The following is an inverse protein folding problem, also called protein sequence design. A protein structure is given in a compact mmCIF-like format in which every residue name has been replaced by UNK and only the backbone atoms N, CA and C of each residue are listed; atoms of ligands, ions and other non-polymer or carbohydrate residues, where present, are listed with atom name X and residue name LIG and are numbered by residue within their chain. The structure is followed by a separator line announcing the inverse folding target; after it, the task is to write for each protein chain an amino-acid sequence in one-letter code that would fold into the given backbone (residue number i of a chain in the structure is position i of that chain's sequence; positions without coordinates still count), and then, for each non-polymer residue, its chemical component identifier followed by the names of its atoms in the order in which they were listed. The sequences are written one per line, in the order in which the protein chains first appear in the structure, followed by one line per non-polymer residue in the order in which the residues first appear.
data_IF_166205297940
#
_entry.id   IF_166205297940
#
_cell.length_a   1.000
_cell.length_b   1.000
_cell.length_c   1.000
_cell.angle_alpha   90.00
_cell.angle_beta   90.00
_cell.angle_gamma   90.00
#
_symmetry.space_group_name_H-M   'P 1'
#
loop_
_entity.id
_entity.type
_entity.pdbx_description
1 polymer ?
#
# COMPACT_ATOMS: atom_id res chain seq x y z
N UNK A 1 -25.58 -7.48 22.96
CA UNK A 1 -24.94 -6.28 23.35
C UNK A 1 -23.54 -6.93 24.24
N UNK A 2 -22.51 -7.01 24.12
CA UNK A 2 -21.12 -6.62 24.65
C UNK A 2 -20.97 -5.85 25.81
N UNK A 3 -20.35 -6.12 26.77
CA UNK A 3 -20.10 -5.04 27.74
C UNK A 3 -19.16 -4.25 27.61
N UNK A 4 -19.15 -2.95 28.17
CA UNK A 4 -18.29 -2.21 27.67
C UNK A 4 -16.89 -2.24 28.48
N UNK A 5 -16.73 -2.77 29.36
CA UNK A 5 -15.79 -3.34 30.21
C UNK A 5 -15.02 -4.85 29.01
N UNK A 6 -15.65 -5.12 28.73
CA UNK A 6 -15.24 -6.54 27.88
C UNK A 6 -14.55 -5.81 26.43
N UNK A 7 -15.12 -5.14 25.80
CA UNK A 7 -14.50 -4.10 24.58
C UNK A 7 -12.97 -3.18 25.09
N UNK A 8 -13.34 -2.63 25.64
CA UNK A 8 -12.45 -1.82 26.69
C UNK A 8 -10.90 -2.84 27.07
N UNK A 9 -11.41 -4.06 27.04
CA UNK A 9 -10.31 -5.07 27.65
C UNK A 9 -9.47 -5.56 26.47
N UNK A 10 -10.62 -5.52 25.14
CA UNK A 10 -9.87 -5.92 23.92
C UNK A 10 -9.01 -5.00 23.20
N UNK A 11 -9.62 -3.76 23.51
CA UNK A 11 -8.76 -2.35 22.72
C UNK A 11 -7.47 -2.34 23.57
N UNK A 12 -7.39 -2.83 24.85
CA UNK A 12 -5.96 -2.64 26.08
C UNK A 12 -5.30 -3.31 25.00
N UNK A 13 -5.76 -4.84 24.80
CA UNK A 13 -4.76 -6.10 24.58
C UNK A 13 -4.64 -5.84 22.75
N UNK A 14 -5.18 -4.89 22.07
CA UNK A 14 -4.48 -4.21 20.64
C UNK A 14 -3.65 -3.50 20.79
N UNK A 15 -3.78 -2.96 21.96
CA UNK A 15 -2.50 -1.59 22.26
C UNK A 15 -1.31 -2.21 23.06
N UNK A 16 -1.23 -3.55 23.78
CA UNK A 16 -0.09 -3.53 24.66
C UNK A 16 -0.08 -5.27 24.50
N UNK A 17 -0.84 -5.71 23.51
CA UNK A 17 -0.75 -7.31 23.60
C UNK A 17 0.55 -7.77 22.81
N UNK A 18 0.79 -8.74 22.97
CA UNK A 18 1.75 -9.62 22.09
C UNK A 18 0.70 -10.20 20.71
N UNK A 19 2.00 -10.32 19.41
CA UNK A 19 1.22 -10.66 17.88
C UNK A 19 0.02 -11.55 18.00
N UNK A 20 -0.08 -12.59 18.98
CA UNK A 20 -1.17 -13.08 19.11
C UNK A 20 -2.24 -12.65 20.23
N UNK A 21 -2.42 -12.25 21.01
CA UNK A 21 -3.11 -11.69 21.93
C UNK A 21 -3.86 -10.14 21.19
N UNK A 22 -3.34 -9.95 20.17
CA UNK A 22 -3.47 -8.98 18.99
C UNK A 22 -4.69 -8.81 18.15
N UNK A 23 -3.86 -10.53 17.97
CA UNK A 23 -4.64 -11.37 16.48
C UNK A 23 -5.92 -11.70 17.65
N UNK A 24 -5.62 -12.34 18.29
CA UNK A 24 -7.35 -12.83 19.08
C UNK A 24 -8.24 -11.41 19.39
N UNK A 25 -7.93 -10.26 20.00
CA UNK A 25 -8.65 -9.31 19.90
C UNK A 25 -9.43 -8.77 19.17
N UNK A 26 -8.16 -8.78 17.98
CA UNK A 26 -8.93 -8.17 16.67
C UNK A 26 -9.91 -8.95 15.70
N UNK A 27 -9.67 -10.10 16.08
CA UNK A 27 -10.64 -11.17 15.71
C UNK A 27 -12.47 -11.34 16.47
N UNK A 28 -11.67 -11.08 18.06
CA UNK A 28 -13.25 -11.13 18.26
C UNK A 28 -13.79 -9.71 18.51
N UNK A 29 -13.21 -8.67 18.05
CA UNK A 29 -13.93 -7.35 17.41
C UNK A 29 -14.80 -7.29 15.92
N UNK A 30 -14.07 -8.13 15.27
CA UNK A 30 -14.68 -8.53 13.77
C UNK A 30 -15.68 -9.25 14.02
N UNK A 31 -15.95 -10.32 15.09
CA UNK A 31 -17.53 -10.91 15.47
C UNK A 31 -17.94 -10.05 15.93
N UNK A 32 -17.55 -9.64 16.71
CA UNK A 32 -18.66 -8.75 17.95
C UNK A 32 -19.28 -7.56 16.70
N UNK A 33 -18.32 -7.23 15.94
CA UNK A 33 -19.06 -5.71 14.98
C UNK A 33 -19.89 -6.61 13.81
N UNK A 34 -19.69 -7.95 13.55
CA UNK A 34 -20.71 -8.55 12.47
C UNK A 34 -21.81 -8.92 13.16
N UNK A 35 -21.52 -9.49 14.48
CA UNK A 35 -23.17 -9.79 15.34
C UNK A 35 -24.15 -8.30 16.04
N UNK A 36 -24.03 -7.07 15.49
CA UNK A 36 -24.65 -6.22 15.94
C UNK A 36 -24.11 -4.81 15.43
N UNK A 37 -25.14 -3.69 15.06
CA UNK A 37 -25.05 -2.42 15.59
C UNK A 37 -24.80 -1.43 16.60
N UNK A 38 -25.18 -2.44 17.54
CA UNK A 38 -25.25 -1.82 18.94
C UNK A 38 -23.58 -2.24 19.55
N UNK A 39 -23.14 -3.40 19.11
CA UNK A 39 -21.63 -3.65 19.35
C UNK A 39 -20.80 -2.62 18.73
N UNK A 40 -21.06 -2.36 17.34
CA UNK A 40 -20.22 -1.49 16.49
C UNK A 40 -20.12 -0.25 17.05
N UNK A 41 -21.47 0.29 17.65
CA UNK A 41 -21.20 1.96 18.23
C UNK A 41 -20.74 1.85 19.84
N UNK A 42 -20.31 0.53 19.86
CA UNK A 42 -19.66 0.68 21.79
C UNK A 42 -17.88 0.14 21.60
N UNK A 43 -17.87 -0.33 20.18
CA UNK A 43 -16.20 -0.60 20.14
C UNK A 43 -16.06 0.83 19.31
N UNK A 44 -16.67 1.67 18.16
CA UNK A 44 -16.56 3.52 18.19
C UNK A 44 -16.25 3.81 19.18
N UNK A 45 -17.56 4.02 20.64
CA UNK A 45 -17.53 4.57 21.48
C UNK A 45 -16.23 4.72 22.29
N UNK A 46 -15.93 3.41 22.17
CA UNK A 46 -14.42 2.86 23.22
C UNK A 46 -13.40 2.83 22.71
N UNK A 47 -13.27 3.76 21.28
CA UNK A 47 -11.64 3.87 20.46
C UNK A 47 -11.68 3.39 19.68
N UNK A 48 -12.23 2.13 19.45
CA UNK A 48 -11.76 0.98 18.38
C UNK A 48 -11.18 1.40 16.89
N UNK A 49 -11.67 2.91 16.04
CA UNK A 49 -11.09 2.85 15.03
C UNK A 49 -9.61 3.38 15.15
N UNK A 50 -9.20 4.39 15.98
CA UNK A 50 -7.97 4.39 15.86
C UNK A 50 -6.73 3.54 16.78
N UNK A 51 -7.90 2.81 17.68
CA UNK A 51 -6.84 1.63 17.77
C UNK A 51 -6.79 0.60 16.68
N UNK A 52 -7.72 0.67 15.89
CA UNK A 52 -7.39 -0.68 14.60
C UNK A 52 -6.54 -0.18 13.32
N UNK A 53 -6.49 1.25 13.20
CA UNK A 53 -5.72 2.37 12.55
C UNK A 53 -4.44 1.97 12.70
N UNK A 54 -3.87 2.59 14.07
CA UNK A 54 -2.54 2.15 14.38
C UNK A 54 -2.04 0.57 14.64
N UNK A 55 -2.61 -0.12 14.91
CA UNK A 55 -2.20 -1.66 14.85
C UNK A 55 -1.91 -1.73 13.34
N UNK A 56 -2.84 -1.42 12.55
CA UNK A 56 -2.42 -1.74 10.68
C UNK A 56 -1.18 -1.41 10.73
N UNK A 57 -0.87 0.17 10.99
CA UNK A 57 -0.13 1.21 10.91
C UNK A 57 1.61 0.07 11.15
N UNK A 58 1.71 -0.31 12.34
CA UNK A 58 2.59 -1.02 12.99
C UNK A 58 2.98 -1.90 12.62
N UNK A 59 1.82 -2.94 12.00
CA UNK A 59 1.47 -3.99 11.14
C UNK A 59 2.36 -3.61 9.51
N UNK A 60 2.14 -2.62 9.23
CA UNK A 60 2.61 -2.23 7.71
C UNK A 60 3.74 -2.05 7.93
N UNK A 61 4.20 -1.25 8.85
CA UNK A 61 5.64 -0.35 9.13
C UNK A 61 6.55 -1.58 9.13
N UNK A 62 6.26 -2.71 10.04
CA UNK A 62 7.33 -4.08 10.21
C UNK A 62 7.53 -4.99 9.04
N UNK A 63 6.39 -4.78 8.09
CA UNK A 63 6.28 -5.40 6.71
C UNK A 63 7.29 -4.96 5.86
N UNK A 64 7.75 -3.44 5.77
CA UNK A 64 8.34 -2.85 4.79
C UNK A 64 10.21 -3.00 5.17
N UNK A 65 9.99 -2.85 6.81
CA UNK A 65 11.78 -2.56 7.02
C UNK A 65 12.64 -4.22 7.45
N UNK A 66 11.54 -5.37 6.86
CA UNK A 66 12.34 -6.50 7.18
C UNK A 66 13.10 -7.51 5.68
N UNK A 67 14.65 -7.43 5.83
CA UNK A 67 14.45 -8.35 4.58
C UNK A 67 14.03 -9.58 3.95
N UNK A 68 13.98 -9.65 3.13
CA UNK A 68 14.04 -10.96 2.88
C UNK A 68 14.74 -12.35 3.30
N UNK A 69 14.27 -13.18 4.10
CA UNK A 69 15.11 -14.31 4.84
C UNK A 69 14.02 -15.36 5.39
N UNK A 70 14.19 -16.58 5.23
CA UNK A 70 13.33 -17.47 5.60
C UNK A 70 12.53 -17.72 6.87
N UNK A 71 13.03 -17.09 7.78
CA UNK A 71 11.88 -16.89 8.98
C UNK A 71 11.12 -15.94 8.68
N UNK A 72 10.61 -15.34 8.14
CA UNK A 72 9.89 -14.47 6.74
C UNK A 72 8.20 -15.26 6.66
N UNK A 73 8.45 -16.64 6.66
CA UNK A 73 7.27 -17.09 6.31
C UNK A 73 6.09 -17.44 7.06
N UNK A 74 7.24 -17.85 8.96
CA UNK A 74 6.28 -17.61 9.77
C UNK A 74 6.03 -16.96 10.38
N UNK A 75 6.40 -15.77 10.39
CA UNK A 75 6.06 -14.44 11.31
C UNK A 75 5.06 -13.31 10.39
N UNK A 76 5.79 -13.41 8.93
CA UNK A 76 4.53 -12.84 7.69
C UNK A 76 3.14 -13.49 7.89
N UNK A 77 3.15 -15.05 8.03
CA UNK A 77 1.66 -15.47 8.19
C UNK A 77 1.20 -14.78 9.34
N UNK A 78 2.02 -14.17 10.81
CA UNK A 78 0.59 -13.66 12.09
C UNK A 78 0.25 -12.40 11.13
N UNK A 79 1.81 -11.11 11.06
CA UNK A 79 1.50 -9.90 10.54
C UNK A 79 0.29 -9.94 9.43
N UNK A 80 0.06 -10.55 8.44
CA UNK A 80 -0.50 -10.26 7.03
C UNK A 80 -2.02 -10.72 7.68
N UNK A 81 -1.84 -11.93 8.93
CA UNK A 81 -3.26 -12.23 9.56
C UNK A 81 -3.96 -11.28 10.40
N UNK A 82 -2.87 -10.41 10.81
CA UNK A 82 -3.18 -9.22 11.91
C UNK A 82 -3.96 -7.64 11.08
N UNK A 83 -2.79 -7.84 10.14
CA UNK A 83 -3.74 -6.71 9.01
C UNK A 83 -5.08 -7.17 8.48
N UNK A 84 -5.57 -8.96 7.89
CA UNK A 84 -6.22 -8.75 7.68
C UNK A 84 -7.29 -8.74 9.05
N UNK A 85 -7.45 -9.16 9.51
CA UNK A 85 -8.39 -8.96 10.47
C UNK A 85 -8.48 -7.45 11.06
N UNK A 86 -7.72 -6.86 11.00
CA UNK A 86 -7.90 -5.41 11.73
C UNK A 86 -8.48 -4.48 10.49
N UNK A 87 -8.11 -4.66 9.23
CA UNK A 87 -8.81 -4.37 8.20
C UNK A 87 -10.19 -4.48 7.89
N UNK A 88 -10.55 -5.86 8.42
CA UNK A 88 -11.40 -6.58 8.26
C UNK A 88 -12.55 -5.79 9.52
N UNK A 89 -12.11 -5.71 10.49
CA UNK A 89 -12.82 -5.17 11.83
C UNK A 89 -13.05 -3.65 11.49
N UNK A 90 -12.25 -2.85 10.46
CA UNK A 90 -12.62 -1.57 10.35
C UNK A 90 -13.65 -1.38 8.96
N UNK A 91 -13.84 -2.61 8.05
CA UNK A 91 -14.57 -2.85 6.97
C UNK A 91 -16.11 -2.98 7.49
N UNK A 92 -16.27 -3.76 8.82
CA UNK A 92 -17.57 -4.14 9.50
C UNK A 92 -17.72 -3.23 10.38
N UNK A 93 -17.22 -2.07 10.50
CA UNK A 93 -17.34 -0.71 11.32
C UNK A 93 -18.05 0.04 10.20
N UNK A 94 -17.27 -0.30 9.08
CA UNK A 94 -17.70 0.93 7.80
C UNK A 94 -19.32 1.13 7.38
N UNK A 95 -19.58 -0.64 7.52
CA UNK A 95 -20.67 -0.88 6.71
C UNK A 95 -22.17 -0.10 7.15
N UNK A 96 -23.32 0.27 6.65
CA UNK A 96 -23.99 1.49 6.79
C UNK A 96 -23.62 2.45 7.58
N UNK A 97 -22.69 2.93 7.97
CA UNK A 97 -22.75 3.74 8.86
C UNK A 97 -21.78 5.26 8.34
N UNK A 98 -21.44 6.10 7.56
CA UNK A 98 -21.30 7.01 7.02
C UNK A 98 -20.00 8.03 8.03
N UNK A 99 -21.27 7.78 9.31
CA UNK A 99 -20.05 8.87 10.79
C UNK A 99 -19.08 7.97 11.19
N UNK A 100 -18.75 6.50 10.92
CA UNK A 100 -17.62 5.56 10.61
C UNK A 100 -16.55 6.06 9.80
N UNK A 101 -17.46 5.66 8.84
CA UNK A 101 -16.20 5.75 7.54
C UNK A 101 -15.55 7.17 7.19
N UNK A 102 -16.42 7.98 7.32
CA UNK A 102 -15.68 9.84 7.78
C UNK A 102 -14.33 9.33 9.07
N UNK A 103 -14.93 8.65 10.11
CA UNK A 103 -13.45 8.39 10.73
C UNK A 103 -12.52 7.81 10.54
N UNK A 104 -12.71 6.65 10.04
CA UNK A 104 -12.07 5.80 9.57
C UNK A 104 -11.23 6.67 8.65
N UNK A 105 -11.64 7.42 7.60
CA UNK A 105 -10.94 8.31 6.72
C UNK A 105 -9.58 9.23 7.33
N UNK A 106 -10.81 10.04 8.58
CA UNK A 106 -9.74 10.88 9.38
C UNK A 106 -8.86 10.42 10.52
N UNK A 107 -8.68 8.91 10.72
CA UNK A 107 -7.64 8.29 11.34
C UNK A 107 -6.25 7.84 10.25
N UNK A 108 -6.72 8.04 9.16
CA UNK A 108 -5.59 7.98 7.98
C UNK A 108 -5.42 6.78 7.86
N UNK A 109 -6.73 5.97 7.57
CA UNK A 109 -6.45 4.26 7.21
C UNK A 109 -6.58 3.67 5.61
N UNK A 110 -7.05 5.23 4.71
CA UNK A 110 -6.91 5.83 3.31
C UNK A 110 -5.60 5.04 3.04
N UNK A 111 -4.29 6.16 3.26
CA UNK A 111 -3.04 5.56 2.66
C UNK A 111 -2.41 4.42 3.39
N UNK A 112 -2.91 3.84 3.88
CA UNK A 112 -2.37 2.39 4.48
C UNK A 112 -3.29 1.66 4.06
N UNK A 113 -4.20 1.47 3.58
CA UNK A 113 -5.09 0.72 2.69
C UNK A 113 -4.51 0.62 1.42
N UNK A 114 -4.36 1.89 0.59
CA UNK A 114 -3.71 2.11 -0.75
C UNK A 114 -2.06 1.24 -0.95
N UNK A 115 -1.58 1.76 0.17
CA UNK A 115 0.18 0.85 0.86
C UNK A 115 -0.25 -0.83 0.60
N UNK A 116 -1.21 -1.29 1.37
CA UNK A 116 -1.15 -2.74 1.47
C UNK A 116 -1.77 -3.61 -0.10
N UNK A 117 -2.66 -2.68 -0.97
CA UNK A 117 -2.90 -2.87 -2.27
C UNK A 117 -1.57 -3.30 -2.92
N UNK A 118 -0.90 -2.31 -2.73
CA UNK A 118 0.30 -2.23 -3.28
C UNK A 118 1.56 -3.17 -2.99
N UNK A 119 1.83 -3.02 -1.77
CA UNK A 119 2.58 -4.25 -1.28
C UNK A 119 2.42 -5.47 -1.56
N UNK A 120 0.59 -6.15 -1.56
CA UNK A 120 0.31 -7.47 -2.02
C UNK A 120 0.14 -7.79 -3.49
N UNK A 121 -0.04 -6.49 -3.82
CA UNK A 121 0.05 -6.83 -5.37
C UNK A 121 1.38 -7.11 -6.45
N UNK A 122 2.63 -6.76 -5.48
CA UNK A 122 4.15 -6.83 -5.73
C UNK A 122 4.94 -7.67 -5.57
N UNK A 123 3.89 -8.94 -4.19
CA UNK A 123 4.64 -10.15 -4.00
C UNK A 123 4.88 -10.87 -5.11
N UNK A 124 5.36 -11.26 -5.16
CA UNK A 124 6.42 -12.22 -6.00
C UNK A 124 5.56 -13.94 -5.96
N UNK A 125 4.97 -13.97 -4.61
CA UNK A 125 4.41 -15.43 -4.93
C UNK A 125 2.79 -15.10 -3.69
N UNK A 126 2.02 -14.81 -4.47
CA UNK A 126 0.55 -14.59 -3.62
C UNK A 126 0.09 -15.42 -3.18
N UNK A 127 0.30 -15.64 -1.96
CA UNK A 127 -0.65 -16.12 -1.03
C UNK A 127 -1.91 -15.84 -0.53
N UNK A 128 -2.94 -17.13 -0.21
CA UNK A 128 -4.52 -16.49 -0.01
C UNK A 128 -4.71 -15.67 1.28
N UNK A 129 -3.36 -15.42 2.16
CA UNK A 129 -3.68 -14.74 3.02
C UNK A 129 -3.25 -12.86 2.63
N UNK A 130 -2.39 -13.03 1.69
CA UNK A 130 -1.98 -11.79 0.77
C UNK A 130 -3.52 -11.18 0.06
N UNK A 131 -4.33 -11.95 -0.67
CA UNK A 131 -5.50 -12.13 -1.58
C UNK A 131 -6.67 -11.75 -0.88
N UNK A 132 -6.52 -11.95 0.90
CA UNK A 132 -7.93 -12.05 1.60
C UNK A 132 -7.64 -9.98 1.85
N UNK A 133 -6.24 -10.07 2.32
CA UNK A 133 -5.88 -9.20 2.36
C UNK A 133 -6.17 -7.87 1.30
N UNK A 134 -5.90 -8.04 0.44
CA UNK A 134 -6.23 -7.30 -0.92
C UNK A 134 -7.47 -7.03 -0.89
N UNK A 135 -8.36 -8.17 -0.94
CA UNK A 135 -9.74 -8.02 -0.85
C UNK A 135 -10.64 -7.29 0.30
N UNK A 136 -10.70 -7.04 1.03
CA UNK A 136 -10.60 -6.39 2.36
C UNK A 136 -10.44 -5.32 2.39
N UNK A 137 -8.81 -4.79 2.04
CA UNK A 137 -8.45 -3.47 1.43
C UNK A 137 -9.02 -2.64 0.54
N UNK A 138 -9.78 -3.46 -0.55
CA UNK A 138 -10.41 -2.63 -1.57
C UNK A 138 -12.27 -2.51 -1.55
N UNK A 139 -12.61 -3.51 -0.20
CA UNK A 139 -13.88 -3.28 -0.17
C UNK A 139 -14.28 -2.23 1.19
N UNK A 140 -12.72 -2.00 1.57
CA UNK A 140 -13.17 -1.06 2.64
C UNK A 140 -13.06 0.05 1.60
N UNK A 141 -11.81 0.54 0.51
CA UNK A 141 -11.62 1.81 -0.26
C UNK A 141 -13.30 1.82 -0.51
N UNK A 142 -13.53 1.02 -1.52
CA UNK A 142 -14.91 0.90 -2.05
C UNK A 142 -16.15 1.78 -0.67
N UNK A 143 -16.48 1.52 0.08
CA UNK A 143 -17.15 1.71 1.23
C UNK A 143 -16.58 3.17 1.32
N UNK A 144 -15.22 3.39 1.53
CA UNK A 144 -15.39 4.76 2.15
C UNK A 144 -14.77 5.93 0.61
N UNK A 145 -15.16 5.25 -0.56
CA UNK A 145 -15.52 5.97 -1.69
C UNK A 145 -16.76 6.57 -1.65
N UNK A 146 -17.85 6.24 -1.25
CA UNK A 146 -18.93 6.83 -0.98
C UNK A 146 -19.65 7.57 0.10
N UNK A 147 -18.29 8.09 0.89
CA UNK A 147 -18.91 8.98 1.87
C UNK A 147 -18.43 10.26 1.45
N UNK A 148 -18.44 11.12 -0.07
CA UNK A 148 -18.41 12.34 -0.30
C UNK A 148 -16.56 12.70 -0.80
N UNK A 149 -16.82 14.21 -0.99
CA UNK A 149 -15.89 14.91 -2.05
C UNK A 149 -14.35 14.25 -1.17
N UNK A 150 -14.28 14.71 0.35
CA UNK A 150 -13.10 14.61 0.77
C UNK A 150 -12.55 13.33 0.87
N UNK A 151 -13.08 12.10 1.70
CA UNK A 151 -12.96 10.47 0.95
C UNK A 151 -12.22 10.63 -0.17
N UNK A 152 -13.12 10.49 -1.59
CA UNK A 152 -11.99 10.61 -2.54
C UNK A 152 -11.19 10.99 -3.26
N UNK A 153 -11.66 12.29 -2.61
CA UNK A 153 -9.59 13.22 -2.94
C UNK A 153 -8.64 12.47 -2.37
N UNK A 154 -8.76 11.86 -0.57
CA UNK A 154 -8.14 11.22 0.18
C UNK A 154 -7.29 9.94 -0.87
N UNK A 155 -8.44 9.30 -1.22
CA UNK A 155 -8.11 8.23 -2.16
C UNK A 155 -7.38 8.41 -2.92
N UNK A 156 -7.70 9.58 -4.05
CA UNK A 156 -7.07 10.14 -5.14
C UNK A 156 -5.15 10.94 -4.69
N UNK A 157 -5.46 11.27 -3.66
CA UNK A 157 -4.18 11.66 -2.96
C UNK A 157 -3.34 10.72 -2.19
N UNK A 158 -3.74 9.52 -2.04
CA UNK A 158 -2.94 8.63 -1.52
C UNK A 158 -2.20 7.81 -3.13
N UNK A 159 -3.03 7.99 -4.27
CA UNK A 159 -2.91 7.10 -5.27
C UNK A 159 -3.59 5.94 -5.40
N UNK A 160 -5.14 5.81 -4.81
CA UNK A 160 -5.99 4.81 -4.88
C UNK A 160 -6.35 4.82 -6.32
N UNK A 161 -6.07 5.16 -6.80
CA UNK A 161 -6.93 4.90 -8.48
C UNK A 161 -6.14 4.42 -9.43
N UNK A 162 -4.66 4.54 -9.28
CA UNK A 162 -3.84 3.87 -9.90
C UNK A 162 -3.54 2.73 -9.42
N UNK A 163 -3.65 2.18 -7.48
CA UNK A 163 -3.61 1.02 -7.50
C UNK A 163 -4.62 0.16 -8.03
N UNK A 164 -5.84 0.81 -7.48
CA UNK A 164 -7.62 0.42 -8.50
C UNK A 164 -7.51 0.25 -9.55
N UNK A 165 -6.92 0.41 -10.62
CA UNK A 165 -6.74 0.52 -12.21
C UNK A 165 -5.69 -1.27 -12.42
N UNK A 166 -4.74 -0.62 -11.56
CA UNK A 166 -3.59 -1.75 -11.65
C UNK A 166 -4.33 -3.02 -11.31
N UNK A 167 -5.44 -3.41 -10.09
CA UNK A 167 -6.15 -4.35 -9.15
C UNK A 167 -7.15 -4.78 -10.37
N UNK A 168 -7.71 -4.06 -11.26
CA UNK A 168 -8.53 -4.25 -11.79
C UNK A 168 -8.13 -5.19 -13.13
N UNK A 169 -6.98 -4.46 -13.24
CA UNK A 169 -6.31 -5.03 -14.84
C UNK A 169 -5.61 -6.06 -14.67
N UNK A 170 -4.81 -6.61 -13.31
CA UNK A 170 -4.20 -7.46 -12.92
C UNK A 170 -4.17 -8.93 -12.27
N UNK A 171 -5.90 -8.45 -11.58
CA UNK A 171 -6.20 -9.45 -10.51
C UNK A 171 -6.53 -10.96 -11.21
N UNK A 172 -6.18 -11.80 -10.77
CA UNK A 172 -6.74 -13.14 -11.69
C UNK A 172 -7.91 -13.13 -10.54
N UNK A 173 -8.57 -12.93 -9.61
CA UNK A 173 -9.77 -12.72 -8.73
C UNK A 173 -10.82 -11.95 -9.66
N UNK A 174 -12.25 -12.81 -9.72
CA UNK A 174 -13.09 -11.66 -10.16
C UNK A 174 -13.41 -10.89 -9.68
N UNK A 175 -13.66 -11.29 -7.95
CA UNK A 175 -14.22 -10.35 -6.92
C UNK A 175 -13.34 -9.07 -6.66
N UNK A 176 -12.09 -9.26 -6.63
CA UNK A 176 -10.98 -8.59 -6.61
C UNK A 176 -11.38 -7.20 -7.71
N UNK A 177 -11.62 -7.75 -8.92
CA UNK A 177 -11.65 -6.81 -10.21
C UNK A 177 -13.23 -5.88 -9.96
N UNK A 178 -14.17 -6.55 -9.84
CA UNK A 178 -15.29 -6.25 -9.44
C UNK A 178 -15.51 -5.13 -8.39
N UNK A 179 -14.84 -5.73 -7.27
CA UNK A 179 -14.82 -3.93 -6.05
C UNK A 179 -14.34 -3.27 -6.71
N UNK A 180 -12.73 -3.93 -7.34
CA UNK A 180 -12.18 -2.50 -7.67
C UNK A 180 -12.62 -1.63 -8.70
N UNK A 181 -13.91 -2.26 -9.71
CA UNK A 181 -14.54 -1.47 -10.70
C UNK A 181 -15.69 -0.86 -10.07
N UNK A 182 -16.03 -1.35 -8.69
CA UNK A 182 -17.25 -0.68 -8.19
C UNK A 182 -16.80 0.69 -7.24
N UNK A 183 -15.43 0.70 -6.91
CA UNK A 183 -14.28 1.88 -6.62
C UNK A 183 -14.02 2.97 -7.27
N UNK A 184 -13.39 2.32 -8.24
CA UNK A 184 -13.41 3.39 -9.49
C UNK A 184 -14.31 3.96 -9.86
N UNK A 185 -15.78 3.12 -10.35
CA UNK A 185 -16.96 3.85 -10.61
C UNK A 185 -17.29 5.23 -9.18
N UNK A 186 -17.48 4.67 -8.48
CA UNK A 186 -17.80 5.38 -7.54
C UNK A 186 -16.90 7.14 -7.40
N UNK A 187 -15.31 6.38 -7.39
CA UNK A 187 -14.44 7.72 -7.45
C UNK A 187 -14.68 8.81 -8.61
N UNK A 188 -15.69 8.00 -9.81
CA UNK A 188 -15.59 8.32 -11.22
C UNK A 188 -16.25 9.82 -11.24
N UNK A 189 -17.65 9.35 -10.66
CA UNK A 189 -18.64 10.31 -10.37
C UNK A 189 -18.01 11.27 -9.25
N UNK A 190 -17.32 11.11 -8.36
CA UNK A 190 -17.02 12.51 -7.70
C UNK A 190 -16.23 13.89 -8.57
N UNK A 191 -16.48 14.02 -9.08
CA UNK A 191 -15.60 15.26 -9.91
C UNK A 191 -14.16 16.24 -9.39
N UNK A 192 -13.85 15.63 -8.05
CA UNK A 192 -12.81 16.35 -6.88
C UNK A 192 -11.46 15.22 -7.23
N UNK A 193 -12.22 13.87 -7.98
CA UNK A 193 -11.32 12.94 -8.10
C UNK A 193 -10.56 13.22 -8.81
N UNK A 194 -10.82 13.51 -10.00
CA UNK A 194 -10.46 13.78 -11.33
C UNK A 194 -9.40 15.27 -11.45
N UNK A 195 -10.00 16.14 -10.28
CA UNK A 195 -9.07 17.48 -10.15
C UNK A 195 -7.79 17.45 -9.49
N UNK A 196 -7.86 15.75 -8.72
CA UNK A 196 -6.25 16.15 -7.53
C UNK A 196 -5.55 14.81 -8.76
N UNK A 197 -6.02 14.58 -9.16
CA UNK A 197 -5.15 13.33 -10.21
C UNK A 197 -4.19 14.37 -10.97
N UNK A 198 -4.71 15.57 -11.65
CA UNK A 198 -4.44 16.40 -12.49
C UNK A 198 -3.46 17.44 -11.69
N UNK A 199 -3.58 18.26 -10.38
CA UNK A 199 -2.90 18.79 -9.64
C UNK A 199 -1.56 18.06 -8.82
N UNK A 200 -1.87 16.88 -8.44
CA UNK A 200 -0.59 15.91 -8.50
C UNK A 200 0.27 15.52 -9.34
N UNK A 201 -0.18 15.45 -10.47
CA UNK A 201 0.91 15.45 -11.76
C UNK A 201 1.53 16.99 -12.25
N UNK A 202 0.84 17.91 -12.09
CA UNK A 202 1.21 19.78 -12.32
C UNK A 202 2.24 19.73 -11.27
N UNK A 203 2.24 19.58 -9.50
CA UNK A 203 2.71 19.90 -8.91
C UNK A 203 4.73 19.01 -8.84
N UNK A 204 4.20 17.57 -9.53
CA UNK A 204 5.57 16.57 -9.92
C UNK A 204 6.07 17.25 -10.87
N UNK A 205 5.54 17.77 -11.72
CA UNK A 205 5.99 18.74 -13.34
C UNK A 205 7.07 19.81 -12.85
N UNK A 206 6.25 20.75 -11.78
CA UNK A 206 7.03 22.10 -11.66
C UNK A 206 8.45 21.70 -10.75
N UNK A 207 8.34 20.36 -10.37
CA UNK A 207 9.91 20.45 -9.04
C UNK A 207 10.78 20.18 -10.49
N UNK A 208 10.55 20.10 -11.50
CA UNK A 208 11.42 19.19 -12.72
C UNK A 208 11.59 20.31 -13.75
N UNK A 209 11.61 21.42 -13.65
CA UNK A 209 11.55 22.35 -14.46
C UNK A 209 11.70 23.63 -13.65
N UNK A 210 12.90 24.14 -13.26
CA UNK A 210 13.59 25.11 -13.13
C UNK A 210 14.81 25.53 -11.80
N UNK A 211 16.16 25.04 -12.90
CA UNK A 211 17.11 25.07 -12.40
C UNK A 211 18.17 25.28 -13.83
N UNK A 212 17.80 26.82 -14.00
CA UNK A 212 18.99 27.12 -15.03
C UNK A 212 19.99 27.49 -13.98
N UNK A 213 21.32 27.64 -14.82
CA UNK A 213 22.55 28.11 -14.22
C UNK A 213 23.06 29.62 -14.48
N UNK A 214 23.45 30.34 -13.33
CA UNK A 214 24.06 31.56 -13.63
C UNK A 214 25.19 31.53 -14.44
N UNK A 215 24.81 32.41 -15.41
CA UNK A 215 26.01 32.90 -17.07
C UNK A 215 27.14 33.73 -16.15
N UNK A 216 27.88 32.63 -17.41
CA UNK A 216 29.26 33.84 -17.48
C UNK A 216 29.67 33.18 -19.05
N UNK A 217 29.73 33.54 -20.09
CA UNK A 217 30.38 34.79 -20.05
C UNK A 217 30.83 34.73 -21.84
N UNK A 218 30.70 34.70 -22.94
CA UNK A 218 31.36 35.28 -24.04
C UNK A 218 32.72 33.86 -24.76
N UNK A 219 32.14 33.96 -25.64
CA UNK A 219 32.25 34.33 -27.48
C UNK A 219 32.50 33.04 -28.30
N UNK A 220 32.53 33.68 -29.59
CA UNK A 220 32.00 32.30 -30.52
C UNK A 220 33.03 31.85 -31.65
N UNK A 221 32.51 31.10 -32.41
CA UNK A 221 32.82 31.03 -33.92
C UNK A 221 33.90 30.03 -34.36
N UNK A 222 33.38 29.01 -35.72
CA UNK A 222 34.57 28.63 -36.31
C UNK A 222 34.49 26.57 -36.09
N UNK A 223 34.45 25.77 -37.25
CA UNK A 223 34.56 25.96 -38.56
C UNK A 223 34.64 24.07 -38.64
N UNK A 224 34.46 23.76 -39.75
CA UNK A 224 34.45 22.63 -40.08
C UNK A 224 35.49 21.25 -39.88
N UNK A 225 35.42 20.02 -40.47
CA UNK A 225 36.38 19.33 -40.38
C UNK A 225 37.53 19.17 -41.68
N UNK A 226 38.52 18.79 -41.55
CA UNK A 226 38.59 16.87 -41.50
C UNK A 226 39.73 15.78 -41.40
N UNK A 227 39.77 14.34 -41.55
CA UNK A 227 40.45 13.87 -41.84
C UNK A 227 42.03 14.50 -41.65
N UNK A 228 43.01 12.61 -40.67
CA UNK A 228 44.21 12.40 -41.82
C UNK A 228 44.69 10.75 -40.26
N UNK A 229 44.57 10.17 -39.92
CA UNK A 229 45.22 8.76 -41.36
C UNK A 229 46.71 8.35 -40.71
N UNK A 230 46.78 6.96 -40.65
CA UNK A 230 47.81 5.80 -40.14
C UNK A 230 49.16 6.22 -38.75
N UNK A 231 49.55 5.22 -38.28
CA UNK A 231 49.77 4.16 -39.32
C UNK A 231 50.29 3.00 -37.82
N UNK A 232 50.34 1.56 -38.33
CA UNK A 232 50.71 0.19 -37.69
C UNK A 232 51.13 -0.08 -36.61
N UNK A 233 50.92 -1.58 -35.54
CA UNK A 233 52.25 -2.26 -35.61
C UNK A 233 51.53 -3.31 -34.99
N UNK A 234 51.39 -4.24 -35.24
CA UNK A 234 51.50 -5.83 -34.88
C UNK A 234 52.80 -6.97 -35.15
N UNK A 235 53.77 -7.36 -34.62
CA UNK A 235 53.40 -8.47 -34.20
C UNK A 235 54.11 -9.59 -32.88
N UNK A 236 54.22 -10.48 -32.16
CA UNK A 236 54.28 -11.73 -32.88
C UNK A 236 54.02 -12.45 -31.28
N UNK A 237 53.86 -13.67 -31.64
CA UNK A 237 54.22 -14.93 -30.84
C UNK A 237 54.72 -15.73 -29.27
N UNK A 238 53.54 -16.53 -29.38
CA UNK A 238 54.19 -17.25 -28.27
C UNK A 238 54.84 -18.38 -28.68
N UNK A 239 55.14 -19.72 -27.77
CA UNK A 239 54.24 -20.88 -27.88
C UNK A 239 55.19 -21.75 -26.27
N UNK A 240 54.53 -22.65 -26.07
CA UNK A 240 54.58 -23.67 -24.84
C UNK A 240 55.21 -24.42 -24.27
N UNK A 241 54.87 -25.20 -23.33
CA UNK A 241 55.30 -26.41 -22.93
C UNK A 241 54.61 -27.28 -21.83
N UNK A 242 54.22 -28.47 -21.69
CA UNK A 242 53.26 -29.32 -21.52
C UNK A 242 53.77 -30.37 -20.09
N UNK A 243 52.60 -31.00 -19.75
CA UNK A 243 53.03 -31.97 -18.75
C UNK A 243 53.18 -32.17 -17.47
N UNK A 244 53.32 -33.17 -16.34
CA UNK A 244 52.03 -34.38 -16.31
C UNK A 244 52.22 -35.05 -14.74
N UNK A 245 51.48 -35.32 -14.52
CA UNK A 245 51.10 -36.49 -13.33
C UNK A 245 52.81 -37.06 -11.99
N UNK A 246 51.91 -36.60 -10.89
CA UNK A 246 51.91 -38.11 -10.27
C UNK A 246 53.04 -38.80 -9.44
N UNK A 247 52.84 -38.54 -8.80
CA UNK A 247 53.90 -40.11 -7.34
C UNK A 247 52.75 -39.93 -6.12
#
# INVERSE_FOLDING_TARGET
MASSTYISALLRRLRSGGEHQELQAARTLVDLSADSDDNRAAIVAAGGIPALVQLLRSTASEQLLRSPASEQLLRSSTSEQVQLVSASALGCLSVDSPGNRAAIGAAGAIPLLVQLLRAASEQLLRNTASEQVQLVAVELLGCLSCDGPDSSSAIAAAGGIAALQQLHSSSPSVEEREEAAAALHNLSNSEQAGAVVLNAKGTAQEAHGSADPPAAEAAPAAEAAPVVAADAAVPASAPPHVASAGV
#
